data_IF_211483841732
#
_entry.id   IF_211483841732
#
_cell.length_a   1.000
_cell.length_b   1.000
_cell.length_c   1.000
_cell.angle_alpha   90.00
_cell.angle_beta   90.00
_cell.angle_gamma   90.00
#
_symmetry.space_group_name_H-M   'P 1'
#
loop_
_entity.id
_entity.type
_entity.pdbx_description
1 polymer ?
#
# COMPACT_ATOMS: atom_id res chain seq x y z
N UNK A 1 -35.73 16.73 17.61
CA UNK A 1 -34.77 15.41 17.68
C UNK A 1 -34.57 14.54 16.30
N UNK A 2 -35.65 15.21 14.99
CA UNK A 2 -35.40 14.92 13.61
C UNK A 2 -34.12 15.24 12.96
N UNK A 3 -33.80 16.83 13.49
CA UNK A 3 -32.59 17.39 13.12
C UNK A 3 -31.30 16.70 13.77
N UNK A 4 -31.31 15.89 14.85
CA UNK A 4 -30.39 15.55 15.37
C UNK A 4 -29.63 14.53 14.94
N UNK A 5 -30.32 13.81 14.60
CA UNK A 5 -30.26 12.28 13.60
C UNK A 5 -29.90 12.55 12.19
N UNK A 6 -30.64 13.69 11.20
CA UNK A 6 -29.98 13.96 10.52
C UNK A 6 -28.36 14.50 10.25
N UNK A 7 -28.00 15.29 11.23
CA UNK A 7 -26.70 15.50 11.18
C UNK A 7 -25.80 14.44 12.12
N UNK A 8 -26.22 13.32 12.65
CA UNK A 8 -25.34 12.63 13.03
C UNK A 8 -24.91 11.59 11.58
N UNK A 9 -26.05 11.36 10.71
CA UNK A 9 -25.92 10.70 9.80
C UNK A 9 -25.26 10.94 8.91
N UNK A 10 -25.55 12.26 8.69
CA UNK A 10 -24.41 13.52 7.73
C UNK A 10 -23.56 13.12 7.86
N UNK A 11 -22.70 13.04 9.37
CA UNK A 11 -20.99 12.60 10.04
C UNK A 11 -20.71 11.49 9.64
N UNK A 12 -21.80 10.68 10.28
CA UNK A 12 -21.09 9.14 9.92
C UNK A 12 -21.04 9.00 7.81
N UNK A 13 -21.19 9.78 7.08
CA UNK A 13 -21.69 9.71 5.61
C UNK A 13 -20.36 10.49 5.37
N UNK A 14 -20.28 11.28 6.27
CA UNK A 14 -18.85 12.01 5.55
C UNK A 14 -18.06 11.48 6.54
N UNK A 15 -17.42 11.22 7.31
CA UNK A 15 -16.32 10.03 7.88
C UNK A 15 -16.53 8.90 7.20
N UNK A 16 -17.19 8.55 6.70
CA UNK A 16 -17.13 7.20 5.88
C UNK A 16 -16.70 7.39 5.03
N UNK A 17 -16.75 8.39 4.06
CA UNK A 17 -16.07 9.05 3.06
C UNK A 17 -14.40 9.79 2.98
N UNK A 18 -14.62 10.23 4.01
CA UNK A 18 -13.18 10.69 4.59
C UNK A 18 -12.13 9.43 5.15
N UNK A 19 -12.98 8.09 5.68
CA UNK A 19 -12.63 6.99 5.84
C UNK A 19 -11.70 6.57 4.24
N UNK A 20 -12.56 6.87 3.51
CA UNK A 20 -11.83 6.73 2.58
C UNK A 20 -11.06 6.92 1.61
N UNK A 21 -10.16 8.52 2.08
CA UNK A 21 -9.45 9.29 1.58
C UNK A 21 -8.03 8.92 2.17
N UNK A 22 -7.59 8.04 0.97
CA UNK A 22 -5.70 8.73 0.94
C UNK A 22 -4.76 8.54 2.51
N UNK A 23 -5.14 7.63 3.16
CA UNK A 23 -4.37 7.13 4.70
C UNK A 23 -3.63 6.20 4.20
N UNK A 24 -2.38 6.83 4.44
CA UNK A 24 -0.63 6.02 4.44
C UNK A 24 -0.95 5.16 5.30
N UNK A 25 -1.60 3.88 5.52
CA UNK A 25 -2.16 3.03 6.54
C UNK A 25 -0.90 2.30 7.49
N UNK A 26 0.04 2.91 7.26
CA UNK A 26 1.53 2.64 8.36
C UNK A 26 1.37 3.80 9.38
N UNK A 27 0.46 4.42 9.53
CA UNK A 27 0.72 5.42 10.69
C UNK A 27 -0.75 5.66 11.74
N UNK A 28 -1.93 5.54 10.71
CA UNK A 28 -3.10 6.00 11.16
C UNK A 28 -3.68 4.45 11.97
N UNK A 29 -3.04 3.30 12.23
CA UNK A 29 -3.72 2.48 13.13
C UNK A 29 -2.28 1.94 14.07
N UNK A 30 -1.18 2.40 13.94
CA UNK A 30 -0.47 2.19 14.60
C UNK A 30 -0.70 2.17 16.30
N UNK A 31 -0.60 1.29 17.29
CA UNK A 31 -1.13 1.67 18.96
C UNK A 31 0.21 3.06 19.06
N UNK A 32 -0.09 3.07 20.16
CA UNK A 32 0.63 3.63 21.10
C UNK A 32 2.01 3.14 21.32
N UNK A 33 2.62 3.53 22.07
CA UNK A 33 4.05 3.21 22.74
C UNK A 33 3.51 2.65 23.47
N UNK A 34 2.89 3.04 24.86
CA UNK A 34 2.81 1.75 25.76
C UNK A 34 1.82 0.28 25.30
N UNK A 35 0.72 0.88 24.32
CA UNK A 35 0.03 -0.42 24.12
C UNK A 35 1.04 -1.33 23.00
N UNK A 36 2.23 -0.54 22.17
CA UNK A 36 3.49 -1.79 21.65
C UNK A 36 4.33 -2.27 22.62
N UNK A 37 4.72 -1.66 23.98
CA UNK A 37 5.29 -2.07 24.99
C UNK A 37 5.10 -3.00 25.43
N UNK A 38 3.09 -3.16 25.76
CA UNK A 38 2.29 -4.29 26.64
C UNK A 38 2.01 -5.83 25.34
N UNK A 39 2.03 -5.04 24.30
CA UNK A 39 2.16 -6.33 23.62
C UNK A 39 2.97 -7.03 22.93
N UNK A 40 4.66 -6.39 22.84
CA UNK A 40 5.62 -7.07 22.47
C UNK A 40 5.98 -7.03 23.85
N UNK A 41 6.23 -7.09 25.10
CA UNK A 41 5.83 -7.96 26.40
C UNK A 41 5.32 -9.06 26.91
N UNK A 42 3.82 -9.03 26.35
CA UNK A 42 3.13 -10.08 26.94
C UNK A 42 3.24 -11.49 25.85
N UNK A 43 3.49 -10.69 24.95
CA UNK A 43 3.66 -11.49 23.44
C UNK A 43 2.50 -12.26 22.79
N UNK A 44 2.49 -12.66 21.93
CA UNK A 44 0.63 -13.27 21.24
C UNK A 44 0.60 -14.66 22.18
N UNK A 45 -0.73 -14.49 22.81
CA UNK A 45 -1.53 -15.62 23.91
C UNK A 45 -1.99 -16.15 22.87
N UNK A 46 -1.70 -17.19 22.54
CA UNK A 46 -1.93 -18.48 21.53
C UNK A 46 -2.89 -19.07 23.12
N UNK A 47 -4.13 -19.40 22.62
CA UNK A 47 -4.23 -20.99 23.33
C UNK A 47 -4.21 -22.04 21.88
N UNK A 48 -3.52 -23.11 22.20
CA UNK A 48 -2.94 -23.95 21.31
C UNK A 48 -3.85 -24.17 20.14
N UNK A 49 -3.58 -24.16 19.00
CA UNK A 49 -4.14 -23.71 17.65
C UNK A 49 -5.10 -25.27 17.87
N UNK A 50 -6.30 -25.18 17.74
CA UNK A 50 -7.46 -26.19 17.21
C UNK A 50 -7.22 -26.61 16.01
N UNK A 51 -6.33 -27.49 15.73
CA UNK A 51 -6.40 -27.84 14.51
C UNK A 51 -7.89 -28.59 13.28
N UNK A 52 -8.36 -28.79 14.37
CA UNK A 52 -9.76 -28.83 13.56
C UNK A 52 -10.53 -27.53 12.73
N UNK A 53 -9.81 -26.35 13.18
CA UNK A 53 -10.03 -25.30 12.58
C UNK A 53 -9.71 -24.82 11.31
N UNK A 54 -9.67 -24.17 10.06
CA UNK A 54 -9.49 -24.12 8.64
C UNK A 54 -8.77 -22.78 9.01
N UNK A 55 -9.46 -21.29 10.06
CA UNK A 55 -9.07 -20.58 10.36
C UNK A 55 -8.81 -20.80 11.92
N UNK A 56 -7.85 -19.56 12.15
CA UNK A 56 -7.31 -19.01 13.41
C UNK A 56 -8.60 -17.95 14.06
N UNK A 57 -8.84 -18.09 15.30
CA UNK A 57 -9.41 -16.84 16.09
C UNK A 57 -9.26 -15.54 15.40
N UNK A 58 -10.25 -14.82 15.42
CA UNK A 58 -10.05 -13.56 14.81
C UNK A 58 -9.11 -12.80 15.56
N UNK A 59 -9.15 -12.47 16.99
CA UNK A 59 -8.67 -11.80 18.18
C UNK A 59 -7.04 -11.88 17.84
N UNK A 60 -6.67 -13.53 17.59
CA UNK A 60 -4.94 -14.07 17.57
C UNK A 60 -4.95 -12.97 16.08
N UNK A 61 -5.49 -13.15 15.01
CA UNK A 61 -5.01 -12.58 13.75
C UNK A 61 -4.81 -11.13 13.81
N UNK A 62 -5.79 -10.11 14.75
CA UNK A 62 -5.56 -9.10 14.58
C UNK A 62 -4.34 -8.87 15.76
N UNK A 63 -3.96 -9.47 16.99
CA UNK A 63 -3.27 -9.34 17.52
C UNK A 63 -1.32 -9.57 16.59
N UNK A 64 -1.28 -10.19 15.86
CA UNK A 64 0.09 -10.32 15.25
C UNK A 64 -0.47 -9.43 14.22
N UNK A 65 -1.46 -8.35 13.89
CA UNK A 65 -1.42 -7.07 12.73
C UNK A 65 -0.82 -6.27 13.57
N UNK A 66 -0.97 -6.43 15.39
CA UNK A 66 -0.52 -5.25 15.77
C UNK A 66 0.82 -5.43 16.56
N UNK A 67 1.00 -6.33 16.66
CA UNK A 67 2.57 -6.69 17.42
C UNK A 67 3.47 -6.18 15.97
N UNK A 68 2.79 -6.79 14.40
CA UNK A 68 3.76 -6.70 13.15
C UNK A 68 3.48 -5.04 13.23
N UNK A 69 2.82 -4.38 13.43
CA UNK A 69 2.66 -2.55 13.65
C UNK A 69 3.88 -1.84 14.32
N UNK A 70 3.78 -2.57 15.29
CA UNK A 70 4.67 -2.46 16.36
C UNK A 70 6.22 -2.18 16.43
N UNK A 71 6.12 -3.66 15.84
CA UNK A 71 7.88 -3.67 15.31
C UNK A 71 7.76 -3.28 14.36
N UNK A 72 6.95 -3.51 13.31
CA UNK A 72 7.73 -2.12 12.75
C UNK A 72 8.19 -0.64 12.75
N UNK A 73 7.19 -0.10 13.72
CA UNK A 73 7.17 1.37 14.23
C UNK A 73 8.90 1.34 15.02
N UNK A 74 9.46 0.01 15.47
CA UNK A 74 10.63 0.24 16.49
C UNK A 74 11.56 -0.36 15.56
N UNK A 75 11.63 0.20 13.89
CA UNK A 75 12.47 -0.79 12.96
C UNK A 75 13.19 -1.76 12.84
N UNK A 76 12.38 -2.68 13.66
CA UNK A 76 12.31 -4.11 13.31
C UNK A 76 11.51 -4.84 11.70
N UNK A 77 12.04 -4.28 10.74
CA UNK A 77 10.81 -4.75 9.36
C UNK A 77 11.29 -5.73 9.03
N UNK A 78 11.71 -6.47 9.44
CA UNK A 78 12.49 -8.41 8.92
C UNK A 78 11.34 -9.05 9.63
N UNK A 79 11.38 -8.78 11.41
CA UNK A 79 10.42 -9.38 11.86
C UNK A 79 9.03 -9.00 11.94
N UNK A 80 8.48 -7.80 11.60
CA UNK A 80 7.09 -7.38 11.38
C UNK A 80 6.60 -8.10 9.83
N UNK A 81 7.57 -7.56 8.80
CA UNK A 81 6.73 -9.02 7.33
C UNK A 81 6.72 -10.21 7.97
N UNK A 82 7.24 -10.76 8.85
CA UNK A 82 7.31 -12.41 9.14
C UNK A 82 5.71 -12.10 10.04
N UNK A 83 5.60 -11.58 10.74
CA UNK A 83 4.31 -11.35 11.37
C UNK A 83 3.19 -11.01 10.63
N UNK A 84 3.07 -10.08 9.35
CA UNK A 84 2.22 -9.74 8.57
C UNK A 84 2.19 -10.97 7.70
N UNK A 85 3.52 -11.50 7.25
CA UNK A 85 3.12 -13.11 6.43
C UNK A 85 2.59 -14.60 7.24
N UNK A 86 2.60 -14.83 8.71
CA UNK A 86 1.75 -15.19 9.66
C UNK A 86 0.64 -15.11 9.95
N UNK A 87 0.04 -13.68 9.59
CA UNK A 87 -1.28 -12.76 9.99
C UNK A 87 -2.51 -13.66 8.34
N UNK A 88 -1.79 -12.83 7.39
CA UNK A 88 -1.83 -13.42 6.32
C UNK A 88 -1.95 -15.17 5.90
N UNK A 89 -1.24 -15.97 6.64
CA UNK A 89 -1.76 -17.55 6.60
C UNK A 89 -2.71 -17.84 6.89
N UNK A 90 -3.24 -17.00 7.77
CA UNK A 90 -4.43 -16.76 8.80
C UNK A 90 -5.57 -16.31 7.71
N UNK A 91 -5.47 -15.91 6.89
CA UNK A 91 -6.31 -14.56 6.31
C UNK A 91 -7.02 -13.49 6.10
N UNK A 92 -5.79 -12.98 7.30
CA UNK A 92 -5.34 -11.42 6.89
C UNK A 92 -5.39 -10.58 5.89
N UNK A 93 -6.04 -9.68 5.19
CA UNK A 93 -6.32 -8.95 4.23
C UNK A 93 -5.37 -8.04 4.45
N UNK A 94 -5.41 -7.25 5.88
CA UNK A 94 -3.71 -6.43 6.63
C UNK A 94 -2.93 -6.89 6.53
N UNK A 95 -2.53 -8.43 6.80
CA UNK A 95 -0.91 -9.24 6.54
C UNK A 95 -0.49 -9.02 5.40
N UNK A 96 -1.44 -9.57 4.92
CA UNK A 96 -1.83 -10.00 3.49
C UNK A 96 -1.16 -8.93 2.46
N UNK A 97 -1.75 -7.55 2.40
CA UNK A 97 -1.32 -6.52 2.08
C UNK A 97 0.18 -5.60 2.39
N UNK A 98 -0.33 -5.49 3.75
CA UNK A 98 1.42 -5.09 4.20
C UNK A 98 2.57 -6.12 3.90
N UNK A 99 2.64 -7.53 4.27
CA UNK A 99 3.36 -7.99 4.20
C UNK A 99 3.92 -8.28 2.70
N UNK A 100 2.99 -8.10 1.74
CA UNK A 100 2.71 -8.15 0.50
C UNK A 100 4.05 -7.08 -0.24
N UNK A 101 3.59 -5.93 0.12
CA UNK A 101 4.01 -4.55 -0.08
C UNK A 101 4.99 -4.26 0.61
N UNK A 102 5.79 -5.16 1.72
CA UNK A 102 7.27 -4.66 1.94
C UNK A 102 8.38 -5.76 1.78
N UNK A 103 7.71 -7.06 1.41
CA UNK A 103 8.44 -7.80 0.17
C UNK A 103 8.87 -7.27 -0.73
N UNK A 104 8.18 -7.00 -1.73
CA UNK A 104 8.29 -5.52 -3.10
C UNK A 104 9.40 -4.64 -2.54
N UNK A 105 9.01 -4.22 -1.86
CA UNK A 105 9.66 -2.82 -1.15
C UNK A 105 11.38 -3.01 -1.18
N UNK A 106 11.35 -3.72 -0.02
CA UNK A 106 12.07 -4.46 0.67
C UNK A 106 13.19 -5.70 -0.15
N UNK A 107 12.48 -6.10 -1.39
CA UNK A 107 13.15 -7.51 -1.74
C UNK A 107 14.65 -6.69 -2.12
N UNK A 108 15.62 -7.95 -1.74
CA UNK A 108 16.69 -8.00 -1.22
C UNK A 108 16.90 -9.64 -2.68
N UNK A 109 16.18 -9.88 -2.75
CA UNK A 109 15.83 -11.50 -4.11
C UNK A 109 15.18 -11.06 -5.07
N UNK A 110 14.67 -11.88 -6.14
CA UNK A 110 13.71 -12.05 -6.98
C UNK A 110 12.95 -12.86 -6.28
N UNK A 111 13.11 -13.73 -5.59
CA UNK A 111 11.85 -14.50 -5.10
C UNK A 111 10.96 -14.16 -3.98
N UNK A 112 11.96 -12.43 -3.04
CA UNK A 112 11.03 -11.94 -2.26
C UNK A 112 10.23 -11.08 -3.04
N UNK A 113 10.60 -10.45 -4.06
CA UNK A 113 10.14 -9.55 -5.25
C UNK A 113 8.80 -10.16 -5.63
N UNK A 114 8.93 -11.44 -6.40
CA UNK A 114 7.75 -12.43 -6.82
C UNK A 114 6.95 -13.18 -5.67
N UNK A 115 7.71 -13.44 -4.57
CA UNK A 115 6.37 -13.93 -3.32
C UNK A 115 5.47 -12.56 -2.88
N UNK A 116 5.68 -11.59 -2.75
CA UNK A 116 5.39 -10.16 -2.50
C UNK A 116 4.09 -9.61 -3.57
N UNK A 117 4.58 -9.93 -5.18
CA UNK A 117 3.72 -9.73 -6.26
C UNK A 117 2.67 -10.41 -5.82
N UNK A 118 2.90 -11.84 -6.12
CA UNK A 118 1.80 -13.42 -5.83
C UNK A 118 1.22 -12.91 -4.32
N UNK A 119 1.17 -12.28 -3.45
CA UNK A 119 0.82 -11.98 -2.16
C UNK A 119 -0.12 -11.09 -2.48
N UNK A 120 0.09 -9.96 -3.04
CA UNK A 120 -0.83 -9.03 -3.16
C UNK A 120 -1.73 -9.07 -4.46
N UNK A 121 -1.33 -9.69 -5.11
CA UNK A 121 -2.51 -10.13 -6.01
C UNK A 121 -3.56 -11.04 -5.85
N UNK A 122 -2.96 -11.71 -4.56
CA UNK A 122 -3.83 -13.19 -3.87
C UNK A 122 -4.87 -12.01 -2.94
N UNK A 123 -4.51 -11.41 -2.49
CA UNK A 123 -5.05 -10.05 -1.21
C UNK A 123 -5.85 -9.41 -1.94
N UNK A 124 -5.55 -8.74 -3.28
CA UNK A 124 -6.32 -8.29 -4.28
C UNK A 124 -7.55 -8.56 -4.98
N UNK A 125 -7.80 -9.59 -4.71
CA UNK A 125 -8.79 -10.42 -5.21
C UNK A 125 -10.25 -9.72 -4.05
N UNK A 126 -9.79 -9.78 -2.83
CA UNK A 126 -11.15 -9.25 -1.89
C UNK A 126 -10.82 -7.81 -1.70
N UNK A 127 -9.92 -7.32 -2.15
CA UNK A 127 -9.93 -5.51 -2.22
C UNK A 127 -9.61 -4.33 -3.12
N UNK A 128 -10.67 -3.82 -3.59
CA UNK A 128 -10.13 -3.16 -4.56
C UNK A 128 -9.29 -2.14 -4.53
N UNK A 129 -8.92 -1.76 -3.24
CA UNK A 129 -7.77 -0.33 -2.84
C UNK A 129 -6.79 -1.60 -2.60
N UNK A 130 -6.73 -2.87 -2.45
CA UNK A 130 -5.42 -3.58 -2.78
C UNK A 130 -5.46 -3.76 -4.02
N UNK A 131 -5.79 -3.82 -4.80
CA UNK A 131 -5.91 -4.07 -6.18
C UNK A 131 -4.86 -2.82 -6.75
N UNK A 132 -5.04 -1.64 -6.39
CA UNK A 132 -4.79 -0.24 -6.59
C UNK A 132 -3.14 -0.56 -6.33
N UNK A 133 -3.07 -0.88 -5.16
CA UNK A 133 -1.78 -0.88 -4.94
C UNK A 133 -1.28 -2.19 -5.22
N UNK A 134 -1.27 -3.01 -5.86
CA UNK A 134 -0.69 -4.17 -6.29
C UNK A 134 -0.61 -3.58 -7.91
N UNK A 135 -1.30 -3.02 -8.66
CA UNK A 135 -1.02 -2.31 -9.80
C UNK A 135 -0.25 -1.05 -9.70
N UNK A 136 0.10 -0.51 -9.21
CA UNK A 136 1.05 0.72 -8.67
C UNK A 136 2.30 0.35 -8.25
N UNK A 137 2.48 -1.31 -7.25
CA UNK A 137 3.58 -1.07 -6.99
C UNK A 137 4.42 -2.18 -8.15
N UNK A 138 3.47 -3.04 -8.70
CA UNK A 138 3.66 -3.71 -9.78
C UNK A 138 4.20 -2.68 -10.91
N UNK A 139 3.90 -1.85 -11.21
CA UNK A 139 4.58 -0.84 -12.35
C UNK A 139 5.61 0.00 -11.73
N UNK A 140 5.82 0.51 -10.57
CA UNK A 140 7.15 0.63 -9.67
C UNK A 140 8.50 -0.06 -9.71
N UNK A 141 7.71 -1.74 -10.16
CA UNK A 141 8.84 -2.78 -9.66
C UNK A 141 9.73 -2.99 -11.32
N UNK A 142 8.64 -2.82 -12.34
CA UNK A 142 8.69 -3.25 -13.83
C UNK A 142 10.04 -1.64 -14.29
N UNK A 143 9.40 -0.54 -13.43
CA UNK A 143 10.37 0.96 -14.05
C UNK A 143 11.62 0.87 -13.25
N UNK A 144 11.72 0.04 -12.16
CA UNK A 144 13.35 -0.10 -11.02
C UNK A 144 13.87 -0.60 -12.19
N UNK A 145 13.31 -2.14 -12.65
CA UNK A 145 14.04 -3.32 -13.41
C UNK A 145 15.02 -4.18 -12.59
N UNK A 146 15.14 -3.98 -11.38
CA UNK A 146 15.92 -4.69 -10.43
C UNK A 146 16.12 -6.15 -10.41
N UNK A 147 14.85 -6.87 -10.23
CA UNK A 147 14.59 -8.37 -10.20
C UNK A 147 13.90 -9.15 -11.18
N UNK A 148 13.49 -7.85 -12.37
CA UNK A 148 12.74 -8.63 -13.27
C UNK A 148 12.93 -7.21 -14.70
N UNK A 149 13.53 -7.88 -15.75
CA UNK A 149 13.38 -7.05 -16.85
C UNK A 149 12.35 -5.91 -17.04
N UNK A 150 13.25 -4.65 -16.80
CA UNK A 150 12.14 -3.27 -17.34
C UNK A 150 11.59 -3.28 -18.20
N UNK A 151 10.32 -3.02 -18.07
CA UNK A 151 8.91 -2.76 -18.96
C UNK A 151 8.01 -1.80 -18.97
N UNK A 152 8.70 -0.65 -19.76
CA UNK A 152 7.83 1.02 -19.84
C UNK A 152 6.57 0.31 -19.65
N UNK A 153 6.17 -0.25 -20.89
CA UNK A 153 4.96 0.00 -21.48
C UNK A 153 4.06 -1.23 -20.57
N UNK A 154 4.37 -2.01 -20.03
CA UNK A 154 3.63 -2.96 -18.92
C UNK A 154 3.16 -1.99 -17.39
N UNK A 155 4.50 -1.31 -17.36
CA UNK A 155 4.21 -0.40 -16.30
C UNK A 155 3.18 0.88 -16.23
N UNK A 156 3.00 1.02 -17.63
CA UNK A 156 2.38 1.94 -18.00
C UNK A 156 1.03 1.50 -17.99
N UNK A 157 0.66 0.29 -18.47
CA UNK A 157 -0.30 -0.10 -18.71
C UNK A 157 -1.24 -0.44 -17.04
N UNK A 158 -0.43 -1.01 -16.04
CA UNK A 158 -0.41 -1.08 -14.61
C UNK A 158 -1.25 0.23 -14.07
N UNK A 159 -0.41 0.99 -14.14
CA UNK A 159 -0.76 2.53 -13.92
C UNK A 159 -2.28 3.15 -14.14
N UNK A 160 -2.63 2.65 -15.65
CA UNK A 160 -3.94 2.98 -16.56
C UNK A 160 -4.72 2.28 -15.58
N UNK A 161 -4.81 0.99 -15.51
CA UNK A 161 -5.14 -0.16 -14.98
C UNK A 161 -5.81 0.42 -13.60
N UNK A 162 -5.21 0.84 -12.64
CA UNK A 162 -5.33 1.62 -11.65
C UNK A 162 -5.92 2.93 -11.73
N UNK A 163 -5.96 3.75 -12.26
CA UNK A 163 -6.22 4.56 -12.82
C UNK A 163 -8.30 4.42 -12.99
N UNK A 164 -8.16 3.59 -14.17
CA UNK A 164 -9.60 3.06 -14.58
C UNK A 164 -10.36 2.31 -12.95
N UNK A 165 -9.46 2.18 -12.09
CA UNK A 165 -10.38 1.95 -10.66
C UNK A 165 -10.26 3.06 -9.60
N UNK A 166 -10.05 3.97 -10.12
CA UNK A 166 -10.32 5.07 -9.35
C UNK A 166 -8.93 5.87 -8.66
N UNK A 167 -7.65 5.30 -9.16
CA UNK A 167 -6.31 5.41 -8.07
C UNK A 167 -5.96 6.74 -8.61
N UNK A 168 -6.11 8.20 -7.77
CA UNK A 168 -5.70 9.06 -7.68
C UNK A 168 -3.97 8.81 -7.57
N UNK A 169 -3.05 8.28 -7.10
CA UNK A 169 -2.03 8.02 -7.14
C UNK A 169 -1.60 7.85 -8.35
N UNK A 170 -2.11 6.62 -8.97
CA UNK A 170 -1.43 6.02 -10.20
C UNK A 170 -1.61 7.46 -11.65
N UNK A 171 -2.45 7.84 -11.07
CA UNK A 171 -2.85 9.21 -12.54
C UNK A 171 -1.56 10.06 -11.76
N UNK A 172 -1.34 10.54 -10.68
CA UNK A 172 0.27 11.57 -10.38
C UNK A 172 1.40 10.68 -10.11
N UNK A 173 1.46 9.40 -10.56
CA UNK A 173 2.42 8.34 -11.11
C UNK A 173 2.88 8.61 -12.40
N UNK A 174 2.03 8.73 -13.13
CA UNK A 174 2.26 8.84 -14.47
C UNK A 174 2.44 10.02 -14.64
N UNK A 175 1.52 10.96 -14.11
CA UNK A 175 2.16 12.90 -14.37
C UNK A 175 3.84 12.38 -14.24
N UNK A 176 4.01 12.42 -12.86
CA UNK A 176 5.37 12.39 -12.35
C UNK A 176 6.49 11.66 -13.66
N UNK A 177 6.19 10.10 -14.10
CA UNK A 177 7.34 9.72 -14.83
C UNK A 177 6.98 10.61 -16.47
N UNK A 178 6.27 11.04 -16.77
CA UNK A 178 6.38 11.87 -17.80
C UNK A 178 7.00 13.27 -17.65
N UNK A 179 7.18 13.66 -16.37
CA UNK A 179 7.84 14.87 -15.87
C UNK A 179 9.66 14.52 -15.96
N UNK A 180 9.59 13.64 -15.35
CA UNK A 180 11.16 12.95 -15.22
C UNK A 180 11.03 12.15 -16.60
N UNK A 181 11.10 12.47 -17.85
CA UNK A 181 11.40 11.88 -18.88
C UNK A 181 11.04 10.58 -19.09
N UNK A 182 10.74 9.52 -18.15
CA UNK A 182 10.43 7.80 -18.50
C UNK A 182 9.64 7.84 -19.91
N UNK A 183 8.63 8.55 -19.17
CA UNK A 183 7.22 8.58 -20.62
C UNK A 183 7.74 9.35 -21.91
N UNK A 184 7.51 9.03 -22.91
CA UNK A 184 8.08 10.50 -23.62
C UNK A 184 6.23 11.35 -23.82
N UNK A 185 6.30 12.53 -23.53
CA UNK A 185 5.20 13.37 -23.77
C UNK A 185 5.24 13.23 -25.06
N UNK A 186 3.70 13.36 -25.09
CA UNK A 186 2.74 13.48 -26.67
C UNK A 186 1.28 13.60 -26.14
N UNK A 187 0.66 14.34 -27.41
CA UNK A 187 -0.52 15.24 -27.34
C UNK A 187 -1.55 14.20 -26.21
N UNK A 188 -1.72 12.89 -26.45
CA UNK A 188 -2.25 11.60 -25.61
C UNK A 188 -2.04 11.79 -24.15
N UNK A 189 -0.87 12.00 -24.04
CA UNK A 189 0.02 11.20 -22.72
C UNK A 189 1.15 12.76 -22.01
N UNK A 190 0.25 13.61 -22.16
CA UNK A 190 0.93 14.93 -20.96
C UNK A 190 0.73 14.74 -19.89
N UNK A 191 1.47 15.69 -18.62
CA UNK A 191 1.66 16.08 -17.56
C UNK A 191 0.58 16.54 -16.94
N UNK A 192 0.07 17.27 -17.75
CA UNK A 192 -0.54 18.48 -17.15
C UNK A 192 -2.50 17.36 -17.27
N UNK A 193 -2.61 16.85 -18.19
CA UNK A 193 -3.80 15.78 -18.21
C UNK A 193 -4.08 15.00 -17.13
N UNK A 194 -2.91 14.18 -16.54
CA UNK A 194 -2.56 13.51 -15.83
C UNK A 194 -2.99 13.71 -14.20
N UNK A 195 -2.09 15.50 -14.42
CA UNK A 195 -2.53 15.84 -13.08
C UNK A 195 -3.89 16.23 -13.02
N UNK A 196 -4.40 16.94 -13.51
CA UNK A 196 -6.03 17.34 -13.82
C UNK A 196 -6.88 15.77 -13.41
N UNK A 197 -6.67 15.21 -13.92
CA UNK A 197 -7.11 13.50 -13.82
C UNK A 197 -6.99 12.89 -12.08
N UNK A 198 -5.89 13.16 -12.07
CA UNK A 198 -5.49 13.00 -10.26
C UNK A 198 -6.34 14.14 -9.29
N UNK A 199 -6.27 15.38 -9.48
CA UNK A 199 -6.79 16.17 -8.51
C UNK A 199 -8.55 15.85 -8.70
N UNK A 200 -9.06 15.44 -9.95
CA UNK A 200 -10.80 14.73 -9.74
C UNK A 200 -11.09 13.86 -8.60
N UNK A 201 -9.52 12.91 -8.68
CA UNK A 201 -9.95 11.80 -8.11
C UNK A 201 -9.47 11.97 -6.33
N UNK A 202 -8.61 12.91 -6.45
CA UNK A 202 -8.09 12.79 -4.75
C UNK A 202 -8.67 13.70 -4.24
N UNK A 203 -9.59 14.47 -3.93
CA UNK A 203 -10.20 15.62 -3.43
C UNK A 203 -9.81 16.31 -2.58
N UNK A 204 -8.91 16.17 -2.25
CA UNK A 204 -7.92 17.02 -1.14
C UNK A 204 -6.72 17.17 -0.94
N UNK A 205 -5.51 16.23 -1.82
CA UNK A 205 -4.31 16.29 -2.28
C UNK A 205 -3.82 16.05 -3.60
N UNK A 206 -2.75 17.40 -3.62
CA UNK A 206 -2.61 17.74 -4.88
C UNK A 206 -1.18 16.95 -5.21
N UNK A 207 -1.11 17.33 -6.80
CA UNK A 207 0.01 16.16 -7.17
C UNK A 207 1.34 16.78 -7.04
N UNK A 208 1.77 17.84 -6.09
CA UNK A 208 2.80 18.21 -5.50
C UNK A 208 3.52 18.05 -4.25
N UNK A 209 2.20 17.97 -3.24
CA UNK A 209 2.28 17.33 -2.22
C UNK A 209 1.89 15.57 -2.32
N UNK A 210 1.24 15.30 -3.55
CA UNK A 210 1.36 13.67 -2.93
C UNK A 210 3.02 13.20 -3.85
N UNK A 211 3.53 13.86 -4.24
CA UNK A 211 5.08 13.82 -4.87
C UNK A 211 6.35 13.69 -3.81
N UNK A 212 5.90 14.49 -3.37
CA UNK A 212 6.93 14.70 -2.14
C UNK A 212 5.96 13.91 -0.96
N UNK A 213 5.36 13.39 -0.55
CA UNK A 213 5.35 12.12 0.12
C UNK A 213 5.57 10.90 0.21
N UNK A 214 4.99 11.01 -1.28
CA UNK A 214 5.47 9.99 -2.38
C UNK A 214 6.92 8.89 -2.01
N UNK A 215 7.75 10.37 -2.37
CA UNK A 215 9.35 9.93 -2.35
C UNK A 215 9.88 9.70 -0.29
N UNK A 216 9.50 10.15 0.10
CA UNK A 216 9.04 10.16 2.05
C UNK A 216 9.21 9.28 2.33
N UNK A 217 7.92 7.91 2.15
CA UNK A 217 7.49 7.43 2.11
C UNK A 217 7.91 5.58 1.90
N UNK A 218 7.81 5.23 3.09
CA UNK A 218 8.12 3.55 3.17
C UNK A 218 7.93 2.83 2.02
N UNK A 219 6.81 3.08 1.32
CA UNK A 219 6.38 2.26 0.63
C UNK A 219 6.61 2.87 -1.14
N UNK A 220 6.42 3.58 -1.20
CA UNK A 220 6.95 4.20 -3.02
C UNK A 220 7.86 4.78 -2.82
N UNK A 221 8.92 5.27 -1.66
CA UNK A 221 9.83 6.15 -2.16
C UNK A 221 11.13 4.89 -2.28
N UNK A 222 11.50 3.79 -1.24
CA UNK A 222 12.84 3.23 -2.24
C UNK A 222 12.71 2.87 -3.41
N UNK A 223 11.37 2.57 -4.15
CA UNK A 223 11.07 2.26 -5.50
C UNK A 223 11.38 3.39 -6.19
N UNK A 224 11.14 4.57 -5.88
CA UNK A 224 10.87 5.94 -6.76
C UNK A 224 12.37 6.43 -7.27
N UNK A 225 12.78 6.61 -6.10
CA UNK A 225 14.43 6.43 -5.30
C UNK A 225 15.14 5.78 -6.55
N UNK A 226 14.98 4.19 -6.41
CA UNK A 226 15.59 3.23 -7.28
C UNK A 226 15.42 3.62 -8.84
N UNK A 227 13.99 3.69 -9.61
CA UNK A 227 13.96 4.41 -10.55
C UNK A 227 14.78 5.73 -10.87
N UNK A 228 14.90 6.43 -10.51
CA UNK A 228 15.50 7.90 -10.22
C UNK A 228 16.94 7.59 -10.82
N UNK A 229 17.43 6.37 -9.91
CA UNK A 229 18.79 5.84 -9.76
C UNK A 229 19.43 5.16 -11.00
N UNK A 230 18.50 4.29 -11.47
CA UNK A 230 18.56 3.71 -12.81
C UNK A 230 18.21 4.40 -14.20
N UNK A 231 18.22 5.68 -14.22
CA UNK A 231 18.31 6.77 -15.32
C UNK A 231 19.21 6.49 -15.73
N UNK A 232 20.27 6.38 -15.43
CA UNK A 232 21.72 6.79 -16.21
C UNK A 232 22.42 5.17 -16.52
N UNK A 233 21.70 4.00 -16.70
CA UNK A 233 22.41 2.95 -17.52
C UNK A 233 21.56 2.59 -18.15
#
# INVERSE_FOLDING_TARGET
>A
MKLIFAVLLLFVVLASKVVNATSFEGDILTPTKEVCDKFIEEGVKQREPDLSRPYADSLFVSQLDTVARCLYKRGRSKLAIEFWLLASSYGSTSGGELGGVLLIVHAETALQMHSGVALLRQTAEHSAQVMNRYHVLRALALLQGKFEKRNRKLALKNLVDAWKAGSAQATYLIAYFIDTGIYKKSEKLSSAYWKKEGDKLSGNIGYDHFIENALLSDVYGPLLKGIRNGQFD
#
